data_IF_965511113411
#
_entry.id   IF_965511113411
#
_cell.length_a   1.000
_cell.length_b   1.000
_cell.length_c   1.000
_cell.angle_alpha   90.00
_cell.angle_beta   90.00
_cell.angle_gamma   90.00
#
_symmetry.space_group_name_H-M   'P 1'
#
loop_
_entity.id
_entity.type
_entity.pdbx_description
1 polymer ?
#
# COMPACT_ATOMS: atom_id res chain seq x y z
N UNK A 1 47.88 7.40 8.06
CA UNK A 1 48.87 6.48 8.42
C UNK A 1 50.39 6.44 7.72
N UNK A 2 51.49 6.38 8.45
CA UNK A 2 52.89 6.21 7.93
C UNK A 2 52.76 5.33 6.70
N UNK A 3 53.53 5.86 5.89
CA UNK A 3 53.82 5.19 4.41
C UNK A 3 53.96 3.77 4.23
N UNK A 4 55.14 3.37 5.07
CA UNK A 4 55.24 1.49 5.62
C UNK A 4 54.40 1.07 6.72
N UNK A 5 53.04 1.35 6.90
CA UNK A 5 52.13 0.47 7.94
C UNK A 5 51.60 -0.57 6.85
N UNK A 6 52.21 -1.75 7.91
CA UNK A 6 51.36 -2.82 7.40
C UNK A 6 50.09 -3.21 6.72
N UNK A 7 49.35 -1.88 8.24
CA UNK A 7 47.72 -1.85 7.45
C UNK A 7 47.90 -1.53 6.62
N UNK A 8 48.30 -0.28 5.99
CA UNK A 8 48.24 0.59 4.96
C UNK A 8 48.50 -0.79 3.35
N UNK A 9 49.59 -1.62 3.71
CA UNK A 9 49.55 -2.75 2.54
C UNK A 9 48.18 -3.71 2.41
N UNK A 10 48.14 -4.00 3.72
CA UNK A 10 46.51 -5.11 3.58
C UNK A 10 45.58 -3.97 3.01
N UNK A 11 45.18 -2.64 3.63
CA UNK A 11 44.55 -2.05 2.45
C UNK A 11 44.34 -2.02 1.40
N UNK A 12 45.19 -1.47 0.95
CA UNK A 12 45.99 -1.72 -0.38
C UNK A 12 45.24 -3.41 -1.46
N UNK A 13 45.45 -4.20 -0.71
CA UNK A 13 45.59 -5.40 -1.03
C UNK A 13 44.10 -5.67 -1.67
N UNK A 14 43.63 -5.50 -0.24
CA UNK A 14 42.04 -5.51 -0.08
C UNK A 14 41.10 -4.92 -1.17
N UNK A 15 41.44 -3.65 -1.36
CA UNK A 15 41.16 -2.45 -2.71
C UNK A 15 41.76 -3.39 -3.96
N UNK A 16 42.65 -4.10 -4.32
CA UNK A 16 43.05 -4.26 -5.48
C UNK A 16 42.30 -5.57 -5.66
N UNK A 17 41.69 -6.20 -4.70
CA UNK A 17 40.94 -7.61 -4.83
C UNK A 17 39.37 -7.05 -5.27
N UNK A 18 39.22 -6.37 -4.49
CA UNK A 18 37.76 -5.93 -4.47
C UNK A 18 37.58 -5.25 -5.76
N UNK A 19 38.64 -4.86 -6.49
CA UNK A 19 38.47 -3.90 -7.59
C UNK A 19 38.58 -5.34 -8.82
N UNK A 20 38.52 -6.37 -8.46
CA UNK A 20 39.41 -7.83 -9.82
C UNK A 20 37.60 -8.29 -9.62
N UNK A 21 37.42 -8.47 -8.18
CA UNK A 21 35.94 -8.81 -8.17
C UNK A 21 35.11 -8.47 -8.72
N UNK A 22 35.40 -7.03 -8.66
CA UNK A 22 33.63 -6.34 -9.16
C UNK A 22 33.97 -5.97 -10.71
N UNK A 23 35.52 -6.05 -11.24
CA UNK A 23 35.38 -5.76 -12.65
C UNK A 23 35.17 -7.58 -13.21
N UNK A 24 35.26 -8.28 -12.84
CA UNK A 24 34.51 -9.77 -12.87
C UNK A 24 33.56 -10.10 -12.79
N UNK A 25 32.83 -9.33 -11.85
CA UNK A 25 31.03 -9.02 -12.15
C UNK A 25 30.41 -8.16 -12.93
N UNK A 26 31.08 -7.14 -13.42
CA UNK A 26 30.70 -6.17 -14.28
C UNK A 26 30.80 -7.14 -15.67
N UNK A 27 31.85 -7.75 -16.07
CA UNK A 27 32.04 -8.20 -17.37
C UNK A 27 30.60 -9.13 -17.17
N UNK A 28 30.29 -10.24 -15.76
CA UNK A 28 29.28 -11.52 -15.90
C UNK A 28 28.28 -10.70 -16.02
N UNK A 29 27.76 -9.39 -15.54
CA UNK A 29 26.46 -8.87 -15.84
C UNK A 29 26.11 -8.33 -17.55
N UNK A 30 27.53 -8.25 -17.79
CA UNK A 30 27.25 -7.54 -19.32
C UNK A 30 27.36 -8.74 -20.71
N UNK A 31 27.67 -10.03 -20.02
CA UNK A 31 27.58 -11.06 -20.81
C UNK A 31 26.41 -11.38 -20.59
N UNK A 32 25.57 -11.29 -18.88
CA UNK A 32 24.16 -11.86 -18.84
C UNK A 32 23.05 -10.90 -19.89
N UNK A 33 23.88 -9.57 -19.72
CA UNK A 33 22.46 -9.02 -20.43
C UNK A 33 22.51 -8.87 -22.22
N UNK A 34 23.55 -9.28 -22.87
CA UNK A 34 23.92 -9.40 -24.14
C UNK A 34 23.24 -11.11 -24.53
N UNK A 35 22.65 -11.82 -23.24
CA UNK A 35 21.93 -13.59 -23.19
C UNK A 35 20.90 -13.38 -23.13
N UNK A 36 20.40 -12.87 -21.70
CA UNK A 36 19.13 -13.07 -21.30
C UNK A 36 19.06 -11.54 -20.29
N UNK A 37 18.53 -10.35 -21.04
CA UNK A 37 17.92 -9.09 -20.65
C UNK A 37 17.15 -9.38 -19.54
N UNK A 38 16.06 -10.31 -19.47
CA UNK A 38 15.32 -10.50 -18.46
C UNK A 38 16.07 -11.34 -16.87
N UNK A 39 16.31 -11.79 -17.11
CA UNK A 39 17.01 -12.33 -16.24
C UNK A 39 18.16 -11.48 -15.54
N UNK A 40 19.21 -10.57 -16.36
CA UNK A 40 20.18 -9.70 -15.87
C UNK A 40 19.12 -8.57 -15.28
N UNK A 41 17.74 -8.52 -16.06
CA UNK A 41 17.26 -7.12 -15.25
C UNK A 41 16.65 -7.40 -13.92
N UNK A 42 15.86 -8.29 -13.69
CA UNK A 42 15.49 -9.65 -12.41
C UNK A 42 17.19 -9.51 -11.23
N UNK A 43 18.01 -9.72 -11.94
CA UNK A 43 19.51 -9.65 -10.71
C UNK A 43 19.63 -8.12 -10.60
N UNK A 44 20.04 -7.31 -11.47
CA UNK A 44 20.28 -5.91 -11.14
C UNK A 44 18.96 -5.27 -10.37
N UNK A 45 17.53 -5.67 -10.01
CA UNK A 45 16.98 -5.22 -9.41
C UNK A 45 16.32 -5.69 -8.23
N UNK A 46 17.20 -6.36 -8.11
CA UNK A 46 16.86 -8.09 -6.94
C UNK A 46 16.59 -6.89 -5.38
N UNK A 47 17.65 -6.23 -5.31
CA UNK A 47 17.79 -5.36 -3.86
C UNK A 47 17.01 -4.89 -4.03
N UNK A 48 16.54 -3.69 -5.05
CA UNK A 48 15.66 -2.48 -5.02
C UNK A 48 14.37 -3.15 -5.09
N UNK A 49 13.64 -4.36 -5.17
CA UNK A 49 12.39 -4.77 -5.27
C UNK A 49 12.32 -5.24 -3.75
N UNK A 50 13.56 -5.79 -3.26
CA UNK A 50 13.51 -6.38 -1.73
C UNK A 50 12.97 -5.30 -0.92
N UNK A 51 13.96 -4.11 -0.78
CA UNK A 51 13.56 -2.70 -0.09
C UNK A 51 12.10 -2.49 -0.71
N UNK A 52 11.75 -2.38 -1.84
CA UNK A 52 10.68 -1.86 -2.44
C UNK A 52 9.53 -2.62 -1.41
N UNK A 53 9.65 -3.92 -1.31
CA UNK A 53 9.11 -4.66 -0.74
C UNK A 53 8.57 -4.55 0.70
N UNK A 54 9.92 -4.40 1.25
CA UNK A 54 9.88 -4.13 2.97
C UNK A 54 9.30 -2.67 2.86
N UNK A 55 9.81 -1.40 2.27
CA UNK A 55 8.90 -0.30 2.64
C UNK A 55 7.21 -0.54 2.31
N UNK A 56 7.11 -0.93 1.24
CA UNK A 56 5.57 -1.38 1.20
C UNK A 56 5.09 -1.70 2.55
N UNK A 57 5.63 -3.04 2.80
CA UNK A 57 5.05 -3.45 4.35
C UNK A 57 5.29 -2.97 5.37
N UNK A 58 6.30 -1.93 5.93
CA UNK A 58 6.39 -0.98 6.72
C UNK A 58 5.45 0.15 6.86
N UNK A 59 5.62 0.94 5.62
CA UNK A 59 4.15 2.09 5.43
C UNK A 59 3.24 1.52 5.01
N UNK A 60 2.62 -0.29 5.24
CA UNK A 60 1.37 -0.25 4.80
C UNK A 60 1.10 0.03 3.53
N UNK A 61 1.96 0.12 2.63
CA UNK A 61 1.01 0.90 1.04
C UNK A 61 0.07 0.15 0.52
N UNK A 62 0.31 -1.40 0.79
CA UNK A 62 -1.12 -2.54 0.15
C UNK A 62 -2.06 -2.27 0.78
N UNK A 63 -2.32 -1.10 2.03
CA UNK A 63 -3.29 -0.95 2.52
C UNK A 63 -4.34 0.13 2.30
N UNK A 64 -3.07 1.24 1.82
CA UNK A 64 -3.89 2.82 1.27
C UNK A 64 -4.75 1.94 -0.11
N UNK A 65 -6.01 2.96 0.26
CA UNK A 65 -7.02 2.28 -0.97
C UNK A 65 -6.58 3.65 -2.14
N UNK A 66 -6.74 2.56 -3.14
CA UNK A 66 -6.63 3.38 -4.72
C UNK A 66 -7.02 4.91 -4.69
N UNK A 67 -7.04 5.35 -5.61
CA UNK A 67 -7.55 6.86 -5.97
C UNK A 67 -9.38 6.48 -6.38
N UNK A 68 -9.35 5.12 -6.98
CA UNK A 68 -10.64 4.73 -7.40
C UNK A 68 -11.40 4.64 -6.12
N UNK A 69 -10.88 3.88 -5.24
CA UNK A 69 -11.82 3.57 -3.91
C UNK A 69 -11.75 4.74 -3.30
N UNK A 70 -11.25 6.24 -3.21
CA UNK A 70 -10.90 7.34 -2.46
C UNK A 70 -12.37 8.06 -2.79
N UNK A 71 -12.48 7.91 -4.28
CA UNK A 71 -13.19 8.60 -4.90
C UNK A 71 -14.74 8.00 -5.14
N UNK A 72 -14.78 6.46 -4.70
CA UNK A 72 -15.80 5.89 -4.71
C UNK A 72 -16.11 6.23 -2.92
N UNK A 73 -15.46 6.40 -1.87
CA UNK A 73 -15.95 6.22 -0.49
C UNK A 73 -16.37 8.14 -0.21
N UNK A 74 -16.21 9.15 -1.58
CA UNK A 74 -16.75 10.06 -1.52
C UNK A 74 -18.11 10.71 -1.93
N UNK A 75 -18.59 9.08 -2.87
CA UNK A 75 -19.54 9.23 -3.00
C UNK A 75 -20.28 9.65 -1.50
N UNK A 76 -21.65 10.91 -1.91
CA UNK A 76 -22.12 11.05 -0.52
C UNK A 76 -23.69 9.74 -0.38
N UNK A 77 -23.45 8.87 0.89
CA UNK A 77 -24.72 8.22 1.06
C UNK A 77 -25.45 9.07 0.94
N UNK A 78 -26.75 8.20 0.60
CA UNK A 78 -28.39 8.76 0.34
C UNK A 78 -28.57 9.07 1.68
N UNK A 79 -29.30 9.66 2.54
CA UNK A 79 -29.78 10.07 3.72
C UNK A 79 -30.48 8.60 4.31
N UNK A 80 -30.02 8.44 5.31
CA UNK A 80 -30.66 7.11 5.92
C UNK A 80 -32.21 7.34 6.47
N UNK A 81 -33.06 6.91 5.65
CA UNK A 81 -34.81 6.99 6.26
C UNK A 81 -34.39 6.31 7.67
N UNK A 82 -34.86 7.34 8.67
CA UNK A 82 -35.29 6.70 9.60
C UNK A 82 -36.66 6.38 9.80
N UNK A 83 -37.04 5.20 10.62
CA UNK A 83 -38.19 4.72 10.87
C UNK A 83 -38.45 4.29 12.29
N UNK A 84 -39.52 4.60 12.87
CA UNK A 84 -40.02 4.40 14.59
C UNK A 84 -39.96 2.90 14.65
N UNK A 85 -39.37 2.59 15.52
CA UNK A 85 -39.16 1.54 16.23
C UNK A 85 -40.11 1.23 17.23
N UNK A 86 -40.80 -0.27 17.58
CA UNK A 86 -41.78 -0.02 18.48
C UNK A 86 -41.11 0.02 20.15
N UNK A 87 -41.75 0.90 20.47
CA UNK A 87 -41.47 1.22 22.02
C UNK A 87 -41.09 2.87 22.27
N UNK A 88 -40.58 3.38 21.26
CA UNK A 88 -40.15 5.00 20.98
C UNK A 88 -40.97 5.93 20.73
N UNK A 89 -41.08 7.05 21.59
CA UNK A 89 -41.60 8.00 21.68
C UNK A 89 -41.99 8.94 20.19
N UNK A 90 -43.15 9.34 19.75
CA UNK A 90 -43.36 10.22 18.87
C UNK A 90 -41.99 11.66 18.36
N UNK A 91 -41.53 11.26 17.73
CA UNK A 91 -40.33 12.13 17.14
C UNK A 91 -40.54 12.79 16.01
N UNK A 92 -40.22 14.31 16.46
CA UNK A 92 -40.79 14.82 15.57
C UNK A 92 -39.89 15.32 14.36
N UNK A 93 -40.50 15.59 13.44
CA UNK A 93 -39.78 15.78 11.69
C UNK A 93 -38.80 17.44 11.96
N UNK A 94 -37.40 16.91 11.62
CA UNK A 94 -36.76 18.74 11.22
C UNK A 94 -37.63 19.09 9.81
N UNK A 95 -38.00 20.50 10.04
CA UNK A 95 -38.55 21.30 9.25
C UNK A 95 -40.01 20.95 8.54
N UNK A 96 -40.30 19.82 9.53
CA UNK A 96 -42.27 19.75 9.68
C UNK A 96 -43.00 19.87 10.26
N UNK A 97 -43.13 21.33 11.09
CA UNK A 97 -43.86 21.21 11.91
C UNK A 97 -45.51 20.78 11.83
N UNK A 98 -45.61 19.84 13.03
CA UNK A 98 -46.89 19.13 13.32
C UNK A 98 -46.99 17.61 12.88
N UNK A 99 -45.52 17.39 11.91
CA UNK A 99 -45.41 16.08 11.68
C UNK A 99 -44.30 14.97 12.54
N UNK A 100 -45.05 13.66 13.05
CA UNK A 100 -44.52 13.38 13.99
C UNK A 100 -43.83 11.79 13.45
N UNK A 101 -43.11 11.06 13.35
CA UNK A 101 -42.84 9.43 13.12
C UNK A 101 -42.98 8.96 14.32
N UNK A 102 -44.13 7.96 14.17
CA UNK A 102 -44.61 7.31 15.15
C UNK A 102 -45.03 5.82 14.91
N UNK A 103 -44.48 5.18 15.62
CA UNK A 103 -44.78 3.15 15.25
C UNK A 103 -45.98 3.10 15.10
N UNK A 104 -46.55 2.49 14.06
CA UNK A 104 -47.77 2.20 13.59
C UNK A 104 -47.80 0.75 13.33
N UNK A 105 -48.79 0.34 13.98
CA UNK A 105 -48.73 -1.65 13.58
C UNK A 105 -49.19 -1.80 11.79
N UNK A 106 -49.31 -1.17 11.27
CA UNK A 106 -49.60 -1.41 10.31
C UNK A 106 -48.78 -1.57 8.91
N UNK A 107 -47.05 -0.88 9.68
CA UNK A 107 -46.09 -0.95 8.80
C UNK A 107 -45.70 -2.49 8.43
N UNK A 108 -46.41 -3.27 8.98
CA UNK A 108 -46.27 -5.20 8.27
C UNK A 108 -46.49 -5.48 6.66
N UNK A 109 -47.79 -4.56 6.73
CA UNK A 109 -48.39 -5.26 5.32
C UNK A 109 -47.42 -4.34 3.78
N UNK A 110 -46.81 -4.09 3.95
CA UNK A 110 -45.71 -3.90 2.78
C UNK A 110 -45.12 -4.68 2.45
N UNK A 111 -44.71 -5.81 2.94
CA UNK A 111 -43.28 -6.67 2.83
C UNK A 111 -43.87 -8.00 2.49
N UNK A 112 -44.67 -8.17 2.21
CA UNK A 112 -45.21 -9.73 2.07
C UNK A 112 -46.01 -10.00 0.99
N UNK A 113 -45.74 -9.25 -0.52
CA UNK A 113 -46.55 -9.06 -1.82
C UNK A 113 -45.11 -9.52 -2.41
#
# INVERSE_FOLDING_TARGET
MPQDSPQRLAAVLAAAEQWRLHTAEQARLDHLLDTDAEAWFKEVTADANEEARRTLSRLRLSMVPTAAEMAAKRRPRPPWQMRAVPGWPPIAVPGQPGRYLTWTASQQQGEAA
#
